data_IF_824586452675
#
_entry.id   IF_824586452675
#
_cell.length_a   1.000
_cell.length_b   1.000
_cell.length_c   1.000
_cell.angle_alpha   90.00
_cell.angle_beta   90.00
_cell.angle_gamma   90.00
#
_symmetry.space_group_name_H-M   'P 1'
#
loop_
_entity.id
_entity.type
_entity.pdbx_description
1 polymer ?
#
# COMPACT_ATOMS: atom_id res chain seq x y z
N UNK A 1 21.78 -16.59 -18.95
CA UNK A 1 21.29 -16.87 -20.14
C UNK A 1 20.28 -15.51 -20.79
N UNK A 2 20.93 -15.54 -21.77
CA UNK A 2 20.54 -14.09 -22.97
C UNK A 2 18.81 -14.99 -23.42
N UNK A 3 17.79 -13.62 -22.75
CA UNK A 3 16.57 -13.64 -23.23
C UNK A 3 16.55 -13.94 -24.70
N UNK A 4 16.03 -15.02 -25.52
CA UNK A 4 16.31 -14.45 -26.57
C UNK A 4 15.36 -13.96 -27.93
N UNK A 5 13.93 -13.77 -27.37
CA UNK A 5 13.15 -13.45 -27.97
C UNK A 5 12.23 -12.62 -26.75
N UNK A 6 11.30 -11.78 -27.31
CA UNK A 6 10.06 -10.60 -26.60
C UNK A 6 9.43 -11.82 -26.00
N UNK A 7 8.93 -13.33 -26.18
CA UNK A 7 8.35 -13.86 -25.23
C UNK A 7 9.02 -14.21 -23.82
N UNK A 8 9.98 -14.87 -24.19
CA UNK A 8 10.89 -15.00 -23.24
C UNK A 8 10.91 -13.88 -21.93
N UNK A 9 11.24 -12.49 -22.53
CA UNK A 9 11.13 -11.38 -21.80
C UNK A 9 10.30 -11.06 -20.83
N UNK A 10 8.58 -11.08 -21.60
CA UNK A 10 7.70 -11.07 -21.21
C UNK A 10 7.12 -12.28 -19.95
N UNK A 11 7.66 -13.35 -20.54
CA UNK A 11 7.42 -14.39 -19.04
C UNK A 11 8.40 -13.93 -18.02
N UNK A 12 9.59 -13.50 -18.19
CA UNK A 12 10.43 -13.16 -17.22
C UNK A 12 10.08 -11.73 -16.52
N UNK A 13 9.44 -11.07 -17.15
CA UNK A 13 8.81 -9.59 -15.98
C UNK A 13 7.52 -10.08 -15.76
N UNK A 14 6.97 -11.28 -15.81
CA UNK A 14 6.01 -11.69 -15.07
C UNK A 14 5.99 -12.33 -13.78
N UNK A 15 7.33 -13.56 -13.99
CA UNK A 15 8.08 -14.19 -12.89
C UNK A 15 8.62 -12.84 -11.84
N UNK A 16 9.28 -12.05 -12.54
CA UNK A 16 10.06 -10.87 -11.36
C UNK A 16 8.70 -9.92 -10.99
N UNK A 17 8.24 -9.96 -11.17
CA UNK A 17 6.65 -9.04 -11.14
C UNK A 17 6.20 -9.52 -9.82
N UNK A 18 5.94 -11.19 -9.68
CA UNK A 18 5.46 -12.15 -8.59
C UNK A 18 6.42 -11.98 -7.48
N UNK A 19 7.86 -12.58 -8.07
CA UNK A 19 8.41 -12.22 -7.02
C UNK A 19 8.90 -10.79 -5.94
N UNK A 20 8.43 -10.22 -7.03
CA UNK A 20 8.63 -8.88 -5.94
C UNK A 20 7.62 -8.80 -5.24
N UNK A 21 6.36 -8.78 -5.51
CA UNK A 21 5.02 -8.64 -4.85
C UNK A 21 5.44 -9.69 -3.87
N UNK A 22 5.83 -10.86 -3.60
CA UNK A 22 5.76 -11.46 -2.35
C UNK A 22 7.07 -10.94 -1.67
N UNK A 23 8.08 -10.78 -2.33
CA UNK A 23 8.89 -9.79 -1.25
C UNK A 23 8.67 -8.92 -0.70
N UNK A 24 8.09 -8.29 -1.37
CA UNK A 24 6.91 -6.23 -0.55
C UNK A 24 6.29 -6.94 0.33
N UNK A 25 5.20 -8.00 -0.01
CA UNK A 25 4.01 -8.36 1.09
C UNK A 25 5.01 -9.31 2.12
N UNK A 26 6.20 -9.58 2.29
CA UNK A 26 6.56 -10.12 3.35
C UNK A 26 7.35 -9.28 4.11
N UNK A 27 7.85 -8.19 3.51
CA UNK A 27 8.41 -7.00 4.44
C UNK A 27 7.22 -5.84 4.47
N UNK A 28 6.04 -5.56 4.33
CA UNK A 28 5.01 -5.22 5.09
C UNK A 28 4.74 -6.02 6.14
N UNK A 29 4.05 -7.18 6.37
CA UNK A 29 4.13 -8.04 7.37
C UNK A 29 5.00 -8.29 8.46
N UNK A 30 6.31 -7.90 8.06
CA UNK A 30 7.54 -8.18 9.35
C UNK A 30 7.19 -6.55 9.66
N UNK A 31 6.84 -5.69 9.14
CA UNK A 31 6.56 -4.23 9.39
C UNK A 31 5.25 -4.59 10.60
N UNK A 32 4.59 -4.33 10.13
CA UNK A 32 2.57 -4.59 10.69
C UNK A 32 3.25 -5.76 11.95
N UNK A 33 3.97 -6.82 11.89
CA UNK A 33 4.67 -8.01 13.04
C UNK A 33 5.31 -6.54 14.58
N UNK A 34 5.86 -5.75 13.93
CA UNK A 34 6.96 -4.91 14.84
C UNK A 34 6.56 -3.72 15.02
N UNK A 35 5.07 -3.65 14.91
CA UNK A 35 4.22 -2.80 15.29
C UNK A 35 3.12 -3.04 16.11
N UNK A 36 2.87 -4.60 16.00
CA UNK A 36 1.72 -5.14 16.76
C UNK A 36 0.47 -5.44 16.10
N UNK A 37 0.42 -5.44 14.74
CA UNK A 37 -0.63 -5.33 14.18
C UNK A 37 -0.75 -7.03 13.62
N UNK A 38 -2.21 -7.32 13.35
CA UNK A 38 -2.62 -7.74 12.51
C UNK A 38 -2.80 -7.16 10.51
N UNK A 39 -2.95 -8.41 10.14
CA UNK A 39 -2.78 -8.28 8.27
C UNK A 39 -3.52 -7.14 8.19
N UNK A 40 -4.89 -7.20 8.05
CA UNK A 40 -5.67 -6.20 8.17
C UNK A 40 -5.60 -4.77 9.03
N UNK A 41 -5.24 -4.83 10.20
CA UNK A 41 -4.85 -3.48 10.53
C UNK A 41 -4.06 -2.48 10.17
N UNK A 42 -2.98 -3.74 9.58
CA UNK A 42 -1.66 -2.98 9.13
C UNK A 42 -2.09 -2.58 7.46
N UNK A 43 -3.29 -3.27 6.79
CA UNK A 43 -3.24 -2.48 5.20
C UNK A 43 -4.17 -1.87 5.31
N UNK A 44 -4.81 -1.51 6.54
CA UNK A 44 -5.71 0.31 6.94
C UNK A 44 -5.21 1.23 7.05
N UNK A 45 -3.87 0.41 7.70
CA UNK A 45 -2.59 1.57 8.35
C UNK A 45 -1.98 2.32 7.23
N UNK A 46 -1.59 1.26 6.09
CA UNK A 46 -0.82 1.58 5.39
C UNK A 46 -1.39 2.34 4.13
N UNK A 47 -2.65 2.03 4.00
CA UNK A 47 -3.67 2.45 2.86
C UNK A 47 -4.45 4.11 3.22
N UNK A 48 -4.19 4.54 4.92
CA UNK A 48 -4.40 5.90 5.31
C UNK A 48 -3.04 6.60 5.08
N UNK A 49 -2.12 5.98 5.47
CA UNK A 49 -0.95 6.72 5.54
C UNK A 49 -0.12 7.16 3.82
N UNK A 50 -0.51 5.93 3.01
CA UNK A 50 -0.29 6.41 2.07
C UNK A 50 -1.24 7.63 0.99
N UNK A 51 -2.69 7.24 1.14
CA UNK A 51 -4.05 8.36 0.31
C UNK A 51 -3.93 9.39 1.42
N UNK A 52 -3.76 9.50 2.15
CA UNK A 52 -4.18 10.25 3.36
C UNK A 52 -5.64 10.35 4.39
N UNK A 53 -5.94 11.53 4.72
CA UNK A 53 -7.22 11.43 5.21
C UNK A 53 -8.01 10.68 4.24
N UNK A 54 -9.11 9.77 4.76
CA UNK A 54 -9.64 8.75 3.94
C UNK A 54 -11.41 9.04 4.65
N UNK A 55 -12.84 8.58 4.38
CA UNK A 55 -13.53 7.98 4.97
C UNK A 55 -13.72 6.37 5.11
N UNK A 56 -14.19 5.87 6.04
CA UNK A 56 -14.33 4.52 6.24
C UNK A 56 -15.31 3.46 4.83
N UNK A 57 -15.92 4.43 4.13
CA UNK A 57 -16.38 3.72 2.49
C UNK A 57 -15.51 3.89 2.31
N UNK A 58 -14.78 4.38 1.78
CA UNK A 58 -13.31 4.37 1.01
C UNK A 58 -12.91 2.84 1.42
N UNK A 59 -12.31 3.02 2.57
CA UNK A 59 -11.45 1.83 3.51
C UNK A 59 -11.93 1.00 3.07
N UNK A 60 -13.17 0.63 2.72
CA UNK A 60 -14.05 -0.29 3.24
C UNK A 60 -14.29 -0.91 1.54
N UNK A 61 -13.92 -0.22 0.67
CA UNK A 61 -14.14 -0.27 -0.77
C UNK A 61 -12.59 -0.89 -1.39
N UNK A 62 -11.24 0.08 -1.03
CA UNK A 62 -10.14 -0.71 -1.23
C UNK A 62 -9.94 -2.16 -0.67
N UNK A 63 -9.78 -2.06 0.85
CA UNK A 63 -9.64 -3.08 1.37
C UNK A 63 -10.67 -4.42 1.23
N UNK A 64 -11.92 -4.45 0.34
CA UNK A 64 -12.35 -5.29 0.48
C UNK A 64 -13.51 -5.59 1.66
N UNK A 65 -13.13 -5.18 2.53
CA UNK A 65 -13.91 -5.14 4.20
C UNK A 65 -15.50 -5.38 4.15
N UNK A 66 -16.19 -5.93 5.09
CA UNK A 66 -17.74 -5.19 5.12
C UNK A 66 -17.59 -3.99 6.16
N UNK A 67 -18.49 -3.30 5.85
CA UNK A 67 -18.59 -2.18 6.55
C UNK A 67 -18.74 -2.07 8.43
N UNK A 68 -19.09 -3.61 8.82
CA UNK A 68 -18.61 -3.83 10.16
C UNK A 68 -16.81 -3.98 10.50
N UNK A 69 -16.72 -4.49 9.53
CA UNK A 69 -15.22 -5.23 9.49
C UNK A 69 -14.33 -3.99 9.57
N UNK A 70 -14.87 -2.75 8.65
CA UNK A 70 -13.95 -1.69 8.66
C UNK A 70 -14.09 -0.71 9.75
N UNK A 71 -14.98 -0.61 9.87
CA UNK A 71 -15.33 0.01 11.66
C UNK A 71 -14.46 -0.82 12.70
N UNK A 72 -14.96 -1.93 12.80
CA UNK A 72 -13.75 -2.45 13.78
C UNK A 72 -12.12 -2.75 14.21
N UNK A 73 -12.01 -2.45 12.68
CA UNK A 73 -10.50 -2.12 12.07
C UNK A 73 -9.75 -0.68 12.45
N UNK A 74 -10.99 -0.24 12.25
CA UNK A 74 -10.40 1.67 12.79
C UNK A 74 -10.45 2.11 14.08
N UNK A 75 -11.49 1.11 14.66
CA UNK A 75 -11.76 1.15 16.47
C UNK A 75 -10.35 0.78 16.61
N UNK A 76 -9.84 -0.66 16.43
CA UNK A 76 -8.62 -0.48 17.06
C UNK A 76 -7.51 -0.09 16.60
N UNK A 77 -7.12 0.79 15.68
CA UNK A 77 -6.04 1.42 14.79
C UNK A 77 -6.42 2.72 16.02
N UNK A 78 -7.65 3.15 15.87
CA UNK A 78 -7.61 4.50 17.09
C UNK A 78 -7.33 4.38 18.40
N UNK A 79 -7.89 3.09 18.94
CA UNK A 79 -7.33 2.37 20.47
C UNK A 79 -5.56 2.04 20.33
N UNK A 80 -5.28 1.97 19.64
CA UNK A 80 -3.59 1.90 19.27
C UNK A 80 -2.92 3.24 19.35
N UNK A 81 -3.58 4.66 18.99
CA UNK A 81 -2.97 5.57 19.13
C UNK A 81 -2.36 6.09 17.62
N UNK A 82 -3.00 4.82 16.13
CA UNK A 82 -1.95 5.20 15.20
C UNK A 82 -2.79 5.98 14.41
N UNK A 83 -3.96 5.84 14.53
CA UNK A 83 -5.02 7.26 13.35
C UNK A 83 -5.73 8.02 14.45
N UNK A 84 -6.39 9.07 13.97
CA UNK A 84 -7.53 9.71 14.60
C UNK A 84 -8.87 9.45 13.66
N UNK A 85 -10.16 9.99 14.34
CA UNK A 85 -10.82 10.36 13.35
C UNK A 85 -10.96 12.00 13.25
N UNK A 86 -12.00 12.70 12.67
CA UNK A 86 -12.06 13.88 12.70
C UNK A 86 -13.54 14.19 12.10
N UNK A 87 -14.30 15.51 11.81
CA UNK A 87 -15.48 15.79 10.90
C UNK A 87 -14.94 15.36 9.39
N UNK A 88 -15.73 15.38 8.53
CA UNK A 88 -15.23 15.57 7.46
C UNK A 88 -15.84 16.66 6.90
N UNK A 89 -14.91 17.96 6.67
CA UNK A 89 -15.28 19.49 5.88
C UNK A 89 -16.28 18.93 5.14
N UNK A 90 -16.12 18.39 3.60
CA UNK A 90 -17.05 17.95 2.43
C UNK A 90 -18.12 17.44 2.98
N UNK A 91 -18.55 17.09 3.97
CA UNK A 91 -19.63 16.03 4.31
C UNK A 91 -20.03 16.42 5.97
N UNK A 92 -21.28 16.81 6.07
CA UNK A 92 -21.28 17.04 7.75
C UNK A 92 -21.69 16.01 8.34
N UNK A 93 -22.23 14.48 8.08
CA UNK A 93 -22.26 13.22 8.31
C UNK A 93 -21.16 12.73 8.11
N UNK A 94 -20.03 12.91 7.76
CA UNK A 94 -19.13 11.82 7.14
C UNK A 94 -17.97 12.26 8.29
N UNK A 95 -17.32 11.10 8.79
CA UNK A 95 -15.86 11.10 9.61
C UNK A 95 -15.04 10.85 8.22
N UNK A 96 -13.51 11.55 8.77
CA UNK A 96 -12.34 11.33 7.81
C UNK A 96 -11.56 10.37 8.86
N UNK A 97 -10.98 9.29 8.65
CA UNK A 97 -9.56 8.52 9.34
C UNK A 97 -8.13 9.36 9.07
N UNK A 98 -7.59 9.41 9.91
CA UNK A 98 -6.24 10.13 9.04
C UNK A 98 -5.10 9.90 10.08
N UNK A 99 -3.46 9.48 9.53
CA UNK A 99 -2.17 9.24 10.59
C UNK A 99 -2.95 10.10 11.46
N UNK A 100 -2.53 9.21 12.79
CA UNK A 100 -1.82 10.34 14.32
C UNK A 100 -0.67 10.59 13.52
N UNK A 101 0.01 12.12 13.67
CA UNK A 101 0.92 12.93 14.02
C UNK A 101 2.13 12.17 14.22
N UNK A 102 1.56 12.06 15.17
CA UNK A 102 2.81 12.23 16.67
C UNK A 102 3.19 10.21 16.21
N UNK A 103 2.01 9.41 16.71
CA UNK A 103 2.45 7.93 15.78
C UNK A 103 3.15 7.78 14.26
N UNK A 104 3.05 8.56 13.90
CA UNK A 104 3.87 8.49 12.85
C UNK A 104 5.74 8.93 12.34
N UNK A 105 5.99 9.16 13.67
CA UNK A 105 6.96 9.58 13.97
C UNK A 105 7.60 8.48 14.50
N UNK A 106 6.83 6.99 15.17
CA UNK A 106 7.21 6.04 15.53
C UNK A 106 7.18 4.98 14.49
N UNK A 107 6.45 5.01 13.51
CA UNK A 107 6.54 3.99 12.57
C UNK A 107 7.60 4.49 11.03
N UNK A 108 7.14 5.51 10.46
CA UNK A 108 8.54 5.92 9.71
C UNK A 108 9.55 5.29 9.94
N UNK A 109 10.55 5.56 11.16
CA UNK A 109 11.62 4.43 10.86
C UNK A 109 11.91 3.27 9.94
N UNK A 110 10.95 2.59 10.09
CA UNK A 110 11.02 1.27 9.68
C UNK A 110 10.96 1.21 8.30
N UNK A 111 10.14 1.95 7.75
CA UNK A 111 9.99 2.30 6.25
C UNK A 111 11.36 3.28 5.66
N UNK A 112 11.79 3.68 6.47
CA UNK A 112 13.65 4.40 6.02
C UNK A 112 14.69 4.00 5.27
N UNK A 113 14.79 2.77 5.83
CA UNK A 113 15.86 1.71 5.29
C UNK A 113 15.74 1.30 3.70
N UNK A 114 14.43 0.73 3.77
CA UNK A 114 14.24 0.03 2.38
C UNK A 114 13.69 1.35 1.76
N UNK A 115 12.95 2.61 1.92
CA UNK A 115 13.04 3.95 1.05
C UNK A 115 14.52 4.32 0.48
N UNK A 116 15.49 4.74 1.35
CA UNK A 116 16.48 4.83 1.13
C UNK A 116 17.60 3.83 0.13
N UNK A 117 17.17 2.30 0.25
CA UNK A 117 17.14 1.41 -0.88
C UNK A 117 16.98 1.17 -2.05
N UNK A 118 15.38 1.91 -2.03
CA UNK A 118 14.51 1.77 -3.10
C UNK A 118 15.15 3.02 -4.29
N UNK A 119 15.55 4.30 -3.15
CA UNK A 119 15.47 5.16 -3.79
C UNK A 119 17.15 5.23 -4.82
N UNK A 120 17.88 4.46 -3.85
CA UNK A 120 19.38 4.52 -4.82
C UNK A 120 19.40 3.24 -5.55
N UNK A 121 18.68 2.14 -5.67
CA UNK A 121 17.85 1.06 -7.00
C UNK A 121 17.00 2.26 -8.20
N UNK A 122 16.42 3.05 -8.01
CA UNK A 122 16.14 3.99 -8.48
C UNK A 122 16.80 4.99 -9.45
N UNK A 123 18.03 5.29 -9.04
CA UNK A 123 19.17 5.87 -9.41
C UNK A 123 19.98 5.58 -10.55
N UNK A 124 19.83 4.11 -10.22
CA UNK A 124 20.41 3.54 -11.35
C UNK A 124 19.92 3.48 -12.70
N UNK A 125 18.71 3.87 -12.63
CA UNK A 125 17.97 3.76 -13.72
C UNK A 125 17.86 5.37 -14.83
N UNK A 126 17.86 4.98 -15.90
CA UNK A 126 17.62 6.20 -16.94
C UNK A 126 16.50 7.18 -16.88
N UNK A 127 15.92 8.28 -16.98
CA UNK A 127 14.96 9.03 -17.13
C UNK A 127 13.79 8.03 -17.76
N UNK A 128 14.62 7.65 -19.28
CA UNK A 128 13.14 6.86 -20.20
C UNK A 128 13.16 5.51 -19.38
N UNK A 129 13.98 5.29 -18.82
CA UNK A 129 13.33 3.83 -17.81
C UNK A 129 12.09 3.76 -17.03
N UNK A 130 12.79 4.91 -16.25
CA UNK A 130 12.29 5.13 -15.11
C UNK A 130 10.73 5.79 -15.69
N UNK A 131 10.15 6.15 -16.69
CA UNK A 131 9.15 6.48 -17.13
C UNK A 131 8.29 5.09 -17.89
N UNK A 132 9.13 4.36 -18.41
CA UNK A 132 8.52 3.26 -18.66
C UNK A 132 8.42 2.22 -17.33
N UNK A 133 9.33 2.34 -16.22
CA UNK A 133 8.38 1.54 -14.77
C UNK A 133 7.47 2.37 -14.42
N UNK A 134 7.43 3.43 -14.44
CA UNK A 134 6.20 4.08 -14.24
C UNK A 134 4.65 3.81 -14.61
N UNK A 135 5.12 3.80 -16.10
CA UNK A 135 3.62 3.35 -17.10
C UNK A 135 3.66 1.84 -16.80
N UNK A 136 4.53 1.04 -16.80
CA UNK A 136 4.30 -0.50 -16.28
C UNK A 136 3.58 -0.68 -15.03
N UNK A 137 3.83 0.15 -14.00
CA UNK A 137 2.92 -0.18 -12.57
C UNK A 137 1.74 0.33 -12.40
N UNK A 138 1.84 1.58 -13.07
CA UNK A 138 0.40 2.82 -13.08
C UNK A 138 -0.66 1.52 -13.94
N UNK A 139 -0.55 1.03 -15.04
CA UNK A 139 -1.16 0.43 -15.91
C UNK A 139 -1.45 -1.07 -15.49
N UNK A 140 -0.37 -1.57 -14.93
CA UNK A 140 -1.00 -3.01 -14.07
C UNK A 140 -1.49 -3.06 -13.06
N UNK A 141 -0.93 -2.02 -11.85
CA UNK A 141 -2.59 -1.40 -10.65
C UNK A 141 -3.79 -1.52 -11.75
N UNK A 142 -4.15 -0.53 -12.69
CA UNK A 142 -5.32 -0.51 -12.99
C UNK A 142 -5.82 -2.33 -13.71
N UNK A 143 -4.91 -3.01 -14.15
CA UNK A 143 -5.36 -4.40 -14.92
C UNK A 143 -5.87 -5.18 -13.59
N UNK A 144 -5.53 -4.85 -12.98
CA UNK A 144 -5.77 -5.57 -11.47
C UNK A 144 -6.78 -5.43 -11.08
N UNK A 145 -7.12 -4.11 -10.40
CA UNK A 145 -8.17 -3.43 -9.98
C UNK A 145 -9.32 -3.79 -10.57
N UNK A 146 -9.21 -4.00 -12.06
CA UNK A 146 -10.35 -4.50 -13.21
C UNK A 146 -10.69 -6.10 -12.68
N UNK A 147 -9.32 -6.92 -13.32
CA UNK A 147 -9.41 -8.41 -12.85
C UNK A 147 -10.07 -8.59 -11.36
N UNK A 148 -9.98 -7.91 -10.36
CA UNK A 148 -10.33 -8.20 -8.90
C UNK A 148 -12.19 -7.85 -9.09
N UNK A 149 -12.71 -7.19 -9.81
CA UNK A 149 -13.88 -7.34 -10.05
C UNK A 149 -14.75 -8.77 -10.77
N UNK A 150 -14.25 -9.76 -11.33
CA UNK A 150 -14.07 -10.71 -12.67
C UNK A 150 -13.83 -11.62 -11.22
N UNK A 151 -13.45 -11.77 -9.88
CA UNK A 151 -13.36 -13.11 -8.96
C UNK A 151 -14.17 -12.73 -7.72
#
# INVERSE_FOLDING_TARGET
MALENKSDLKQQVVKDSRENGISYTLFRNAVGKKLGLNTTDFEGLDLIFYRGATTPGELSRYTGLSTGSTTAMIDRLVGSGLVTRRPNPDDRRGTLVEINKIAALKFRPLFTSARVAQNKLLDSYTRAELEILSDYFRRSAAMFEEERKNV
#
